data_IF_477102207311
#
_entry.id   IF_477102207311
#
_cell.length_a   1.000
_cell.length_b   1.000
_cell.length_c   1.000
_cell.angle_alpha   90.00
_cell.angle_beta   90.00
_cell.angle_gamma   90.00
#
_symmetry.space_group_name_H-M   'P 1'
#
loop_
_entity.id
_entity.type
_entity.pdbx_description
1 polymer ?
#
# COMPACT_ATOMS: atom_id res chain seq x y z
N UNK A 1 28.16 -1.85 15.03
CA UNK A 1 28.52 -2.39 13.85
C UNK A 1 28.07 -2.27 12.58
N UNK A 2 29.09 -1.75 11.65
CA UNK A 2 28.74 -1.84 10.35
C UNK A 2 27.53 -2.12 9.65
N UNK A 3 26.89 -1.20 9.57
CA UNK A 3 25.75 -1.62 8.60
C UNK A 3 25.64 -2.60 7.35
N UNK A 4 25.62 -3.37 6.95
CA UNK A 4 25.65 -4.21 6.14
C UNK A 4 24.84 -3.97 4.68
N UNK A 5 25.37 -3.46 4.03
CA UNK A 5 24.78 -2.95 2.61
C UNK A 5 24.83 -4.15 1.24
N UNK A 6 23.53 -4.00 0.67
CA UNK A 6 23.55 -5.12 0.02
C UNK A 6 23.13 -4.32 -1.58
N UNK A 7 23.71 -4.20 -2.62
CA UNK A 7 23.52 -3.32 -3.88
C UNK A 7 23.02 -4.42 -4.77
N UNK A 8 22.59 -3.74 -6.04
CA UNK A 8 22.61 -4.17 -7.22
C UNK A 8 21.98 -5.74 -7.38
N UNK A 9 21.48 -5.98 -6.56
CA UNK A 9 21.32 -7.80 -6.43
C UNK A 9 20.22 -7.77 -7.09
N UNK A 10 20.08 -9.07 -7.60
CA UNK A 10 18.34 -10.00 -8.27
C UNK A 10 18.56 -11.03 -7.64
N UNK A 11 17.37 -11.05 -6.89
CA UNK A 11 16.52 -12.48 -6.03
C UNK A 11 15.96 -12.91 -7.17
N UNK A 12 16.01 -14.11 -7.07
CA UNK A 12 15.12 -14.87 -8.15
C UNK A 12 14.53 -16.07 -7.25
N UNK A 13 12.90 -16.10 -7.30
CA UNK A 13 12.17 -17.02 -7.13
C UNK A 13 12.90 -17.77 -5.80
N UNK A 14 13.42 -17.20 -5.27
CA UNK A 14 14.00 -17.51 -3.83
C UNK A 14 12.88 -17.59 -2.81
N UNK A 15 12.81 -18.90 -1.78
CA UNK A 15 12.04 -19.42 -0.79
C UNK A 15 12.08 -18.17 0.65
N UNK A 16 11.47 -16.97 1.34
CA UNK A 16 12.28 -16.43 2.38
C UNK A 16 11.11 -16.93 3.05
N UNK A 17 10.56 -17.27 2.86
CA UNK A 17 9.58 -18.15 3.88
C UNK A 17 10.20 -19.15 4.78
N UNK A 18 11.11 -20.23 4.33
CA UNK A 18 12.16 -20.68 5.15
C UNK A 18 13.20 -20.75 5.53
N UNK A 19 13.69 -19.81 4.48
CA UNK A 19 15.49 -19.15 4.92
C UNK A 19 15.03 -17.29 4.98
N UNK A 20 15.05 -17.05 6.41
CA UNK A 20 15.71 -15.75 6.51
C UNK A 20 16.37 -14.64 5.72
N UNK A 21 15.77 -13.81 4.87
CA UNK A 21 16.66 -12.45 4.48
C UNK A 21 17.46 -11.99 5.47
N UNK A 22 18.78 -11.40 5.21
CA UNK A 22 19.39 -11.14 6.04
C UNK A 22 19.20 -10.06 6.52
N UNK A 23 19.55 -9.12 7.95
CA UNK A 23 19.39 -8.01 8.13
C UNK A 23 20.20 -6.78 7.30
N UNK A 24 20.02 -6.43 6.39
CA UNK A 24 20.59 -5.37 5.84
C UNK A 24 19.88 -4.22 5.28
N UNK A 25 20.68 -3.19 5.12
CA UNK A 25 20.43 -2.51 3.82
C UNK A 25 20.36 -3.03 2.60
N UNK A 26 19.09 -3.28 1.48
CA UNK A 26 18.91 -3.53 0.66
C UNK A 26 18.62 -2.12 -0.52
N UNK A 27 19.80 -1.69 -0.94
CA UNK A 27 20.21 -0.74 -2.05
C UNK A 27 19.95 -0.83 -3.61
N UNK A 28 19.15 -0.45 -4.52
CA UNK A 28 18.59 -0.84 -5.75
C UNK A 28 18.55 -2.43 -5.99
N UNK A 29 17.94 -3.15 -4.99
CA UNK A 29 17.70 -4.12 -5.57
C UNK A 29 16.63 -4.63 -5.99
N UNK A 30 16.47 -6.51 -6.59
CA UNK A 30 15.20 -6.46 -7.49
C UNK A 30 14.99 -7.77 -6.77
N UNK A 31 13.96 -7.88 -6.44
CA UNK A 31 12.94 -9.73 -5.54
C UNK A 31 11.83 -9.90 -6.90
N UNK A 32 12.23 -10.78 -7.33
CA UNK A 32 11.56 -11.09 -8.43
C UNK A 32 10.85 -12.82 -8.08
N UNK A 33 9.49 -13.44 -8.20
CA UNK A 33 9.08 -14.28 -7.84
C UNK A 33 9.56 -15.42 -6.62
N UNK A 34 9.74 -14.23 -5.58
CA UNK A 34 9.95 -14.43 -4.19
C UNK A 34 8.87 -14.82 -3.38
N UNK A 35 9.06 -15.75 -2.28
CA UNK A 35 8.06 -16.25 -1.37
C UNK A 35 8.66 -15.53 -0.24
N UNK A 36 7.85 -14.59 0.35
CA UNK A 36 8.10 -13.87 1.98
C UNK A 36 6.89 -14.29 2.92
N UNK A 37 6.14 -15.01 2.09
CA UNK A 37 4.89 -15.44 3.29
C UNK A 37 5.09 -15.78 4.67
N UNK A 38 4.46 -15.29 5.68
CA UNK A 38 4.77 -15.25 6.99
C UNK A 38 6.07 -15.04 7.53
N UNK A 39 6.78 -14.63 6.35
CA UNK A 39 8.47 -14.00 7.01
C UNK A 39 8.55 -12.76 7.80
N UNK A 40 9.93 -12.75 8.60
CA UNK A 40 10.36 -11.48 9.15
C UNK A 40 11.38 -10.34 8.41
N UNK A 41 10.75 -9.35 8.03
CA UNK A 41 11.70 -8.21 7.44
C UNK A 41 11.43 -7.26 8.53
N UNK A 42 11.15 -7.56 10.14
CA UNK A 42 11.75 -6.59 10.80
C UNK A 42 13.06 -5.68 10.54
N UNK A 43 13.04 -4.53 11.10
CA UNK A 43 14.25 -3.86 11.01
C UNK A 43 15.15 -4.00 9.69
N UNK A 44 14.99 -3.91 8.89
CA UNK A 44 15.59 -4.39 7.38
C UNK A 44 15.10 -2.93 6.32
N UNK A 45 15.92 -2.40 5.96
CA UNK A 45 16.17 -1.23 5.17
C UNK A 45 15.59 -1.62 3.80
N UNK A 46 14.71 -1.35 2.62
CA UNK A 46 14.72 -0.96 1.29
C UNK A 46 14.89 0.03 1.12
N UNK A 47 15.72 0.67 -0.13
CA UNK A 47 15.65 1.77 -0.87
C UNK A 47 16.02 1.34 -2.31
N UNK A 48 14.99 2.54 -3.16
CA UNK A 48 15.24 1.82 -4.75
C UNK A 48 14.85 0.35 -5.35
N UNK A 49 14.04 0.03 -4.37
CA UNK A 49 13.95 -1.75 -4.44
C UNK A 49 12.94 -1.85 -4.84
N UNK A 50 12.63 -3.35 -5.88
CA UNK A 50 11.50 -3.56 -7.22
C UNK A 50 10.98 -4.79 -6.30
N UNK A 51 9.78 -5.12 -5.68
CA UNK A 51 9.22 -6.31 -5.85
C UNK A 51 8.06 -6.83 -6.57
N UNK A 52 8.61 -7.85 -7.50
CA UNK A 52 7.93 -8.56 -8.69
C UNK A 52 7.19 -9.87 -8.92
N UNK A 53 5.98 -9.91 -8.61
CA UNK A 53 5.97 -11.27 -8.29
C UNK A 53 5.87 -11.68 -7.05
N UNK A 54 6.23 -11.37 -6.55
CA UNK A 54 6.24 -11.83 -5.06
C UNK A 54 4.89 -11.93 -4.00
N UNK A 55 5.62 -12.99 -3.30
CA UNK A 55 3.98 -13.09 -2.21
C UNK A 55 4.60 -12.68 -0.68
N UNK A 56 4.28 -11.40 -0.45
CA UNK A 56 4.63 -10.89 0.78
C UNK A 56 3.34 -11.62 2.12
N UNK A 57 1.99 -12.09 1.42
CA UNK A 57 0.85 -11.98 2.24
C UNK A 57 1.71 -12.64 3.96
N UNK A 58 1.14 -11.77 4.91
CA UNK A 58 1.04 -11.94 6.39
C UNK A 58 3.00 -11.60 6.25
N UNK A 59 3.32 -10.92 6.21
CA UNK A 59 5.20 -10.89 5.88
C UNK A 59 4.89 -9.87 7.46
N UNK A 60 5.65 -10.07 8.40
CA UNK A 60 5.98 -8.89 9.67
C UNK A 60 7.07 -7.83 8.77
N UNK A 61 6.51 -6.52 9.34
CA UNK A 61 7.76 -5.58 8.85
C UNK A 61 7.89 -4.11 10.04
N UNK A 62 7.51 -4.78 11.28
CA UNK A 62 8.09 -4.01 12.36
C UNK A 62 9.24 -3.32 12.24
N UNK A 63 9.20 -1.95 12.12
CA UNK A 63 10.30 -0.93 11.81
C UNK A 63 11.12 -1.29 10.39
N UNK A 64 10.28 -1.92 9.97
CA UNK A 64 11.27 -2.03 8.50
C UNK A 64 11.04 -0.27 7.19
N UNK A 65 12.30 -0.56 7.16
CA UNK A 65 11.89 1.20 6.11
C UNK A 65 11.70 0.58 4.33
N UNK A 66 10.92 1.51 3.92
CA UNK A 66 10.57 1.19 2.65
C UNK A 66 10.97 2.90 1.96
N UNK A 67 11.91 3.14 1.30
CA UNK A 67 11.91 4.41 0.88
C UNK A 67 12.26 4.13 -0.76
N UNK A 68 11.13 4.40 -1.38
CA UNK A 68 11.01 4.30 -2.97
C UNK A 68 10.65 3.15 -3.19
N UNK A 69 10.05 2.28 -2.60
CA UNK A 69 9.40 0.76 -3.13
C UNK A 69 8.61 0.70 -3.74
N UNK A 70 9.23 -0.34 -4.84
CA UNK A 70 7.83 -0.34 -5.79
C UNK A 70 7.46 -1.84 -5.67
N UNK A 71 5.98 -2.33 -5.45
CA UNK A 71 5.62 -3.83 -5.38
C UNK A 71 4.60 -3.76 -6.66
N UNK A 72 5.03 -4.52 -7.53
CA UNK A 72 4.45 -4.81 -8.85
C UNK A 72 3.90 -6.66 -8.95
N UNK A 73 2.47 -6.61 -9.50
CA UNK A 73 1.90 -8.28 -10.11
C UNK A 73 2.08 -8.78 -8.00
N UNK A 74 2.39 -8.03 -7.19
CA UNK A 74 2.39 -9.28 -5.86
C UNK A 74 0.92 -9.28 -4.93
N UNK A 75 1.29 -10.65 -4.29
CA UNK A 75 0.67 -10.65 -3.27
C UNK A 75 1.46 -9.95 -1.38
N UNK A 76 0.05 -9.47 -1.16
CA UNK A 76 0.49 -8.51 0.16
C UNK A 76 -0.81 -8.54 1.16
N UNK A 77 -1.27 -9.50 1.34
CA UNK A 77 -2.86 -9.65 1.89
C UNK A 77 -2.15 -9.49 3.40
N UNK A 78 -3.21 -9.14 3.89
CA UNK A 78 -3.17 -8.91 5.60
C UNK A 78 -1.60 -8.23 5.74
N UNK A 79 -0.92 -7.77 4.98
CA UNK A 79 0.01 -6.04 5.13
C UNK A 79 0.15 -5.25 6.12
N UNK A 80 0.77 -5.46 7.25
CA UNK A 80 0.35 -4.33 8.17
C UNK A 80 1.97 -3.11 8.34
N UNK A 81 1.55 -2.39 7.03
CA UNK A 81 1.91 -1.44 6.80
C UNK A 81 2.46 -0.19 7.73
N UNK A 82 1.15 -0.32 8.62
CA UNK A 82 1.38 1.11 9.93
C UNK A 82 2.64 0.54 11.09
N UNK A 83 2.84 -0.55 10.43
CA UNK A 83 4.98 -0.78 11.64
C UNK A 83 5.10 -0.79 10.89
N UNK A 84 5.98 -0.15 9.86
CA UNK A 84 6.86 0.14 9.09
C UNK A 84 7.60 1.80 9.57
N UNK A 85 8.65 1.75 9.35
CA UNK A 85 9.61 2.65 10.05
C UNK A 85 8.90 4.00 8.60
N UNK A 86 8.10 4.98 9.55
CA UNK A 86 7.97 6.28 8.74
C UNK A 86 8.10 6.87 7.93
N UNK A 87 9.47 7.18 8.42
CA UNK A 87 11.10 8.03 8.16
C UNK A 87 11.17 7.69 6.21
N UNK A 88 10.74 8.44 5.94
CA UNK A 88 11.20 8.94 4.15
C UNK A 88 10.22 7.15 3.23
N UNK A 89 8.72 6.87 4.13
CA UNK A 89 7.95 6.00 3.95
C UNK A 89 7.82 6.25 2.34
N UNK A 90 8.21 5.94 1.12
CA UNK A 90 7.53 6.43 0.07
C UNK A 90 7.15 4.83 -0.71
N UNK A 91 6.38 4.44 -1.32
CA UNK A 91 5.85 2.86 -2.02
C UNK A 91 5.18 3.47 -3.02
N UNK A 92 5.19 2.23 -4.02
CA UNK A 92 4.17 2.56 -5.26
C UNK A 92 3.28 0.99 -5.75
N UNK A 93 2.62 0.76 -5.50
CA UNK A 93 1.77 -0.52 -6.21
C UNK A 93 1.12 -0.35 -7.52
N UNK A 94 1.35 -1.47 -8.37
CA UNK A 94 0.83 -1.90 -9.40
C UNK A 94 0.54 -3.59 -9.31
N UNK A 95 -1.09 -3.69 -9.96
CA UNK A 95 -1.54 -5.23 -10.26
C UNK A 95 -1.39 -5.74 -9.02
N UNK A 96 -0.98 -5.34 -7.91
CA UNK A 96 -1.07 -5.83 -6.28
C UNK A 96 -2.27 -6.26 -5.73
N UNK A 97 -2.26 -7.29 -5.26
CA UNK A 97 -3.36 -7.85 -3.91
C UNK A 97 -3.56 -7.01 -2.67
N UNK A 98 -3.57 -6.35 -2.40
CA UNK A 98 -3.85 -5.56 -0.81
C UNK A 98 -4.92 -6.33 0.22
N UNK A 99 -5.38 -6.58 -0.51
CA UNK A 99 -6.82 -7.03 0.69
C UNK A 99 -6.46 -7.55 2.14
N UNK A 100 -6.91 -6.54 3.34
CA UNK A 100 -7.07 -6.46 4.45
C UNK A 100 -5.60 -5.69 5.20
N UNK A 101 -4.79 -5.19 4.27
CA UNK A 101 -3.59 -4.40 4.44
C UNK A 101 -3.98 -3.19 4.95
N UNK A 102 -3.13 -2.89 5.95
CA UNK A 102 -3.52 -1.44 7.34
C UNK A 102 -2.29 -0.53 6.67
N UNK A 103 -2.56 0.88 6.31
CA UNK A 103 -2.20 1.78 5.90
C UNK A 103 -2.55 3.00 7.26
N UNK A 104 -2.85 2.40 8.68
CA UNK A 104 -3.50 3.24 9.97
C UNK A 104 -2.24 4.22 10.18
N UNK A 105 -2.76 5.48 9.64
CA UNK A 105 -2.14 7.23 10.33
C UNK A 105 -0.85 7.02 9.45
N UNK A 106 -0.50 6.62 8.90
CA UNK A 106 0.40 6.73 7.48
C UNK A 106 0.28 7.93 6.63
N UNK A 107 1.62 8.21 6.30
CA UNK A 107 1.89 9.41 5.79
C UNK A 107 1.98 9.28 4.17
N UNK A 108 1.01 9.00 3.41
CA UNK A 108 1.17 8.49 1.74
C UNK A 108 0.77 9.43 0.62
N UNK A 109 1.02 10.46 0.96
CA UNK A 109 1.18 12.08 -0.01
C UNK A 109 2.23 11.40 -1.57
N UNK A 110 1.23 11.72 -2.54
CA UNK A 110 1.28 11.51 -3.43
C UNK A 110 1.59 9.87 -4.00
N UNK A 111 1.54 8.49 -2.98
CA UNK A 111 1.42 7.35 -3.54
C UNK A 111 0.50 6.87 -4.43
N UNK A 112 0.95 6.03 -5.48
CA UNK A 112 -0.28 5.33 -6.64
C UNK A 112 0.25 4.45 -6.35
N UNK A 113 -2.00 4.00 -6.55
CA UNK A 113 -2.21 2.44 -6.30
C UNK A 113 -2.44 2.63 -7.55
N UNK A 114 -2.13 0.98 -8.56
CA UNK A 114 -2.76 1.00 -10.06
C UNK A 114 -3.10 -0.18 -10.15
N UNK A 115 -4.12 -0.21 -10.63
CA UNK A 115 -5.03 -1.72 -10.75
C UNK A 115 -4.60 -2.79 -9.99
N UNK A 116 -5.05 -2.05 -8.77
CA UNK A 116 -4.74 -3.49 -7.62
C UNK A 116 -6.14 -3.45 -7.06
N UNK A 117 -6.02 -4.37 -6.36
CA UNK A 117 -7.68 -4.98 -5.47
C UNK A 117 -6.74 -4.36 -3.68
N UNK A 118 -7.46 -3.49 -3.59
CA UNK A 118 -7.80 -3.05 -2.29
C UNK A 118 -8.89 -3.33 -1.24
N UNK A 119 -9.60 -4.39 -1.27
CA UNK A 119 -10.76 -4.39 -0.60
C UNK A 119 -10.52 -4.56 0.86
N UNK A 120 -11.08 -3.96 1.77
CA UNK A 120 -11.28 -3.69 3.02
C UNK A 120 -9.68 -3.46 3.76
N UNK A 121 -9.09 -2.87 2.82
CA UNK A 121 -7.61 -1.99 3.42
C UNK A 121 -8.39 -1.10 4.43
N UNK A 122 -7.18 -0.80 5.48
CA UNK A 122 -7.13 0.16 6.39
C UNK A 122 -6.48 1.61 6.08
N UNK A 123 -7.74 2.54 5.54
CA UNK A 123 -6.71 3.85 5.66
C UNK A 123 -7.12 4.82 6.44
N UNK A 124 -7.33 4.29 7.85
CA UNK A 124 -8.01 5.50 8.75
C UNK A 124 -7.13 6.01 9.33
N UNK A 125 -7.26 7.36 9.36
CA UNK A 125 -6.16 8.48 9.65
C UNK A 125 -5.24 8.71 8.74
N UNK A 126 -4.61 7.83 7.57
CA UNK A 126 -4.03 8.15 6.38
C UNK A 126 -3.87 9.32 5.76
N UNK A 127 -2.85 10.17 5.31
CA UNK A 127 -2.60 11.21 4.65
C UNK A 127 -2.51 10.93 3.07
N UNK A 128 -3.38 10.76 2.42
CA UNK A 128 -3.36 10.31 1.02
C UNK A 128 -3.35 11.49 0.20
N UNK A 129 -3.13 12.94 0.37
CA UNK A 129 -3.12 14.44 -0.71
C UNK A 129 -2.40 13.49 -1.67
N UNK A 130 -3.00 14.22 -2.94
CA UNK A 130 -2.74 13.87 -3.68
C UNK A 130 -2.05 12.78 -4.60
N UNK A 131 -2.68 11.65 -3.78
CA UNK A 131 -2.16 10.12 -4.46
C UNK A 131 -3.62 9.90 -5.52
N UNK A 132 -3.31 8.76 -6.32
CA UNK A 132 -3.84 8.19 -7.05
C UNK A 132 -4.52 6.38 -7.21
N UNK A 133 -5.56 6.61 -6.92
CA UNK A 133 -6.34 5.61 -6.88
C UNK A 133 -6.66 5.49 -8.56
N UNK A 134 -6.16 4.46 -9.55
CA UNK A 134 -6.12 4.02 -10.42
C UNK A 134 -6.47 2.88 -10.82
N UNK A 135 -7.98 2.59 -11.56
CA UNK A 135 -8.35 0.90 -11.78
C UNK A 135 -8.00 0.47 -10.37
N UNK A 136 -8.65 0.65 -9.08
CA UNK A 136 -8.50 0.12 -8.00
C UNK A 136 -10.24 -0.33 -8.21
N UNK A 137 -10.09 -1.44 -7.22
CA UNK A 137 -11.61 -2.30 -6.19
C UNK A 137 -11.26 -1.76 -4.78
N UNK A 138 -12.11 -0.74 -4.21
CA UNK A 138 -11.98 -0.68 -2.85
C UNK A 138 -13.06 -0.52 -2.03
N UNK A 139 -13.84 -2.24 -2.38
CA UNK A 139 -14.80 -2.37 -1.82
C UNK A 139 -14.40 -2.88 -0.41
N UNK A 140 -15.13 -2.21 0.44
CA UNK A 140 -15.34 -1.86 1.96
C UNK A 140 -13.92 -1.66 2.38
N UNK A 141 -13.09 -0.37 1.83
CA UNK A 141 -11.66 -0.34 1.81
C UNK A 141 -12.47 0.88 2.97
N UNK A 142 -11.56 0.98 4.02
CA UNK A 142 -11.93 1.97 5.33
C UNK A 142 -11.26 3.38 5.20
N UNK A 143 -11.52 4.63 5.09
CA UNK A 143 -11.53 5.50 5.04
C UNK A 143 -12.46 6.57 5.84
N UNK A 144 -11.30 6.67 7.25
CA UNK A 144 -12.14 7.58 8.07
C UNK A 144 -11.33 8.30 8.89
N UNK A 145 -11.73 9.79 8.94
CA UNK A 145 -10.61 10.83 9.32
C UNK A 145 -9.40 11.04 8.65
N UNK A 146 -9.38 10.29 7.42
CA UNK A 146 -8.18 10.53 6.79
C UNK A 146 -7.96 11.82 5.66
N UNK A 147 -7.06 11.90 5.41
CA UNK A 147 -6.53 13.22 4.55
C UNK A 147 -6.69 13.07 2.61
N UNK A 148 -7.28 13.33 2.23
CA UNK A 148 -7.88 12.68 0.92
C UNK A 148 -7.64 13.90 -0.16
N UNK A 149 -7.15 15.03 0.52
CA UNK A 149 -7.29 16.25 -0.24
C UNK A 149 -6.52 16.07 -1.76
N UNK A 150 -6.75 16.31 -3.26
CA UNK A 150 -6.38 16.60 -4.22
C UNK A 150 -6.17 14.54 -4.35
N UNK A 151 -6.76 14.19 -3.54
CA UNK A 151 -6.60 12.90 -4.02
C UNK A 151 -7.54 12.50 -5.53
N UNK A 152 -7.12 11.19 -6.47
CA UNK A 152 -7.72 10.71 -7.66
C UNK A 152 -8.52 9.79 -7.34
N UNK A 153 -9.58 9.31 -7.36
CA UNK A 153 -10.58 8.37 -7.62
C UNK A 153 -11.72 7.93 -8.90
N UNK A 154 -11.22 9.03 -9.81
CA UNK A 154 -11.98 8.99 -11.44
C UNK A 154 -12.37 7.50 -11.96
N UNK A 155 -11.18 6.68 -11.47
CA UNK A 155 -11.37 5.42 -12.40
C UNK A 155 -11.37 4.70 -11.35
N UNK A 156 -11.18 4.27 -10.13
CA UNK A 156 -11.39 3.25 -9.18
C UNK A 156 -13.12 3.21 -8.57
N UNK A 157 -13.30 2.42 -8.17
CA UNK A 157 -14.74 1.87 -7.91
C UNK A 157 -14.99 1.08 -6.88
N UNK A 158 -16.42 1.02 -6.47
CA UNK A 158 -17.16 0.48 -4.66
C UNK A 158 -16.33 0.62 -4.30
N UNK A 159 -15.73 2.16 -3.75
CA UNK A 159 -15.15 3.04 -2.54
C UNK A 159 -16.94 3.21 -1.66
N UNK A 160 -16.68 3.01 -0.55
CA UNK A 160 -17.70 4.06 0.35
C UNK A 160 -17.13 5.49 1.13
N UNK A 161 -16.68 6.65 1.03
CA UNK A 161 -15.80 7.91 1.99
C UNK A 161 -16.69 8.65 2.18
N UNK A 162 -16.74 8.65 3.74
CA UNK A 162 -18.19 9.65 3.89
C UNK A 162 -17.22 10.95 3.64
N UNK A 163 -17.97 12.11 3.59
CA UNK A 163 -16.95 13.50 3.01
C UNK A 163 -17.33 14.10 4.45
N UNK A 164 -18.17 13.62 5.35
CA UNK A 164 -18.01 14.73 6.96
C UNK A 164 -17.38 13.97 7.68
N UNK A 165 -16.77 12.75 7.50
CA UNK A 165 -15.66 12.59 8.70
C UNK A 165 -14.12 12.73 8.06
N UNK A 166 -13.82 12.71 6.45
CA UNK A 166 -12.82 13.34 5.70
C UNK A 166 -12.63 14.57 5.13
N UNK A 167 -11.57 14.48 5.06
CA UNK A 167 -10.66 16.00 4.45
C UNK A 167 -10.84 15.58 2.57
N UNK A 168 -11.64 16.01 1.83
CA UNK A 168 -12.16 15.72 0.86
C UNK A 168 -11.72 16.55 -0.74
N UNK A 169 -11.43 18.17 0.46
CA UNK A 169 -11.34 19.27 -0.63
C UNK A 169 -10.19 18.73 -1.97
N UNK A 170 -10.97 19.27 -2.84
CA UNK A 170 -10.64 19.68 -4.55
C UNK A 170 -10.55 17.42 -4.77
N UNK A 171 -10.66 16.64 -3.74
CA UNK A 171 -10.38 15.26 -4.46
C UNK A 171 -11.37 14.82 -5.81
N UNK A 172 -10.84 13.95 -6.72
CA UNK A 172 -11.57 13.99 -7.99
C UNK A 172 -12.61 12.20 -7.97
N UNK A 173 -13.41 12.57 -7.84
CA UNK A 173 -14.79 11.55 -8.20
C UNK A 173 -14.91 11.82 -9.93
N UNK A 174 -15.70 10.27 -10.33
CA UNK A 174 -16.28 10.09 -11.80
C UNK A 174 -17.55 10.41 -11.17
N UNK A 175 -18.43 10.90 -11.70
CA UNK A 175 -20.03 10.77 -12.28
C UNK A 175 -20.71 9.42 -11.35
N UNK A 176 -20.40 8.27 -12.02
CA UNK A 176 -20.60 7.10 -11.50
C UNK A 176 -20.40 6.79 -10.10
N UNK A 177 -19.50 7.11 -9.64
CA UNK A 177 -18.87 6.80 -8.61
C UNK A 177 -19.50 7.98 -7.17
N UNK A 178 -20.51 9.06 -7.67
CA UNK A 178 -20.87 9.76 -6.83
C UNK A 178 -21.49 8.91 -5.74
N UNK A 179 -22.30 7.84 -5.77
CA UNK A 179 -23.00 7.22 -4.84
C UNK A 179 -21.71 6.83 -4.01
N UNK A 180 -20.82 6.43 -3.71
CA UNK A 180 -20.08 6.20 -3.04
C UNK A 180 -19.88 6.73 -1.52
N UNK A 181 -19.97 8.59 -1.90
CA UNK A 181 -20.03 9.56 -1.38
C UNK A 181 -21.37 9.70 -0.58
N UNK A 182 -22.32 8.98 -0.50
CA UNK A 182 -23.74 8.96 -0.14
C UNK A 182 -24.44 8.09 0.46
N UNK A 183 -23.72 6.78 0.32
CA UNK A 183 -23.99 5.45 0.82
C UNK A 183 -24.11 5.86 2.62
N UNK A 184 -23.83 6.99 3.53
CA UNK A 184 -23.85 6.66 4.67
C UNK A 184 -25.57 7.28 4.98
N UNK A 185 -25.85 7.86 3.88
CA UNK A 185 -27.26 8.60 4.17
C UNK A 185 -28.65 7.75 3.68
N UNK A 186 -28.08 6.24 3.08
CA UNK A 186 -29.15 5.21 2.90
C UNK A 186 -30.32 5.64 2.02
N UNK A 187 -29.90 6.86 0.94
CA UNK A 187 -30.78 7.25 -0.17
C UNK A 187 -31.15 6.60 -1.39
N UNK A 188 -31.78 6.39 -1.99
CA UNK A 188 -32.49 5.58 -3.01
C UNK A 188 -31.50 6.46 -4.33
N UNK A 189 -30.89 6.37 -5.46
CA UNK A 189 -30.50 7.10 -6.52
C UNK A 189 -30.33 6.45 -7.77
N UNK A 190 -31.69 7.08 -8.97
CA UNK A 190 -32.59 6.47 -9.67
C UNK A 190 -31.61 7.27 -10.98
#
# INVERSE_FOLDING_TARGET
MAEIIIENKVFEKANFSEIRLGKAEYESCKFRSCDFSNSELSNITFIDCEFDHCNLSMTKLKNTALKTVKFANCKLLGLNFSECNNFLLSVYFENSLLNLASFYKLKLKGTKFISSNLKEVDFTEADLTNSLFDNCDLERAIFDRSILEKTDFRTSYQFSIDPTTNRIKKAKFSRNGLSGLLDKFNIEIE
#
